data_IF_288108290226
#
_entry.id   IF_288108290226
#
_cell.length_a   1.000
_cell.length_b   1.000
_cell.length_c   1.000
_cell.angle_alpha   90.00
_cell.angle_beta   90.00
_cell.angle_gamma   90.00
#
_symmetry.space_group_name_H-M   'P 1'
#
loop_
_entity.id
_entity.type
_entity.pdbx_description
1 polymer ?
#
# COMPACT_ATOMS: atom_id res chain seq x y z
N UNK A 1 -49.76 24.86 -27.16
CA UNK A 1 -48.68 24.04 -27.56
C UNK A 1 -47.27 23.63 -26.94
N UNK A 2 -47.35 23.32 -25.72
CA UNK A 2 -46.52 23.26 -24.65
C UNK A 2 -46.29 21.96 -24.05
N UNK A 3 -47.02 21.27 -24.76
CA UNK A 3 -46.48 19.11 -24.10
C UNK A 3 -45.63 18.52 -24.24
N UNK A 4 -44.74 18.85 -25.71
CA UNK A 4 -43.65 18.36 -26.23
C UNK A 4 -42.09 18.72 -25.89
N UNK A 5 -42.18 19.90 -24.97
CA UNK A 5 -41.08 20.17 -24.29
C UNK A 5 -40.88 19.92 -23.08
N UNK A 6 -41.86 18.94 -22.09
CA UNK A 6 -41.75 18.64 -21.29
C UNK A 6 -41.58 17.01 -21.07
N UNK A 7 -41.51 16.30 -22.35
CA UNK A 7 -41.62 15.07 -22.08
C UNK A 7 -39.77 14.53 -22.69
N UNK A 8 -39.29 16.10 -23.31
CA UNK A 8 -38.24 15.45 -23.81
C UNK A 8 -37.21 15.95 -22.49
N UNK A 9 -37.76 16.99 -21.58
CA UNK A 9 -36.44 17.24 -20.18
C UNK A 9 -36.18 16.84 -19.59
N UNK A 10 -37.81 15.37 -18.84
CA UNK A 10 -37.77 14.39 -17.99
C UNK A 10 -37.15 13.14 -18.70
N UNK A 11 -36.87 12.78 -19.77
CA UNK A 11 -35.99 11.66 -20.76
C UNK A 11 -34.78 11.77 -20.53
N UNK A 12 -34.21 12.97 -20.72
CA UNK A 12 -32.78 13.56 -19.87
C UNK A 12 -32.10 13.50 -19.08
N UNK A 13 -32.84 13.94 -17.72
CA UNK A 13 -32.73 13.30 -16.55
C UNK A 13 -33.07 12.39 -16.18
N UNK A 14 -33.56 11.24 -16.84
CA UNK A 14 -33.50 9.99 -16.27
C UNK A 14 -32.12 9.03 -17.42
N UNK A 15 -31.94 9.70 -18.59
CA UNK A 15 -30.96 8.87 -18.85
C UNK A 15 -29.54 9.51 -18.19
N UNK A 16 -29.18 10.67 -17.29
CA UNK A 16 -28.04 11.29 -16.58
C UNK A 16 -28.34 10.35 -15.66
N UNK A 17 -29.37 9.61 -15.07
CA UNK A 17 -28.92 9.16 -13.43
C UNK A 17 -29.37 7.98 -14.05
N UNK A 18 -29.51 7.44 -15.06
CA UNK A 18 -28.82 5.68 -15.60
C UNK A 18 -27.51 6.08 -15.48
N UNK A 19 -26.70 6.95 -16.48
CA UNK A 19 -25.45 7.39 -16.90
C UNK A 19 -24.45 6.62 -15.33
N UNK A 20 -24.98 7.56 -14.13
CA UNK A 20 -23.95 7.82 -12.90
C UNK A 20 -24.46 6.53 -12.09
N UNK A 21 -25.44 5.84 -12.30
CA UNK A 21 -25.49 4.60 -11.45
C UNK A 21 -24.30 3.54 -12.15
N UNK A 22 -24.31 3.46 -13.61
CA UNK A 22 -23.23 2.45 -13.78
C UNK A 22 -22.42 2.38 -13.77
N UNK A 23 -21.68 4.33 -13.60
CA UNK A 23 -20.34 4.44 -13.40
C UNK A 23 -19.67 4.02 -11.33
N UNK A 24 -20.51 3.85 -10.85
CA UNK A 24 -20.76 3.45 -9.16
C UNK A 24 -20.13 2.02 -9.67
N UNK A 25 -20.27 1.41 -10.81
CA UNK A 25 -19.78 -0.42 -10.22
C UNK A 25 -18.39 -0.41 -10.72
N UNK A 26 -17.64 0.06 -11.17
CA UNK A 26 -15.97 0.17 -11.21
C UNK A 26 -15.14 0.41 -10.45
N UNK A 27 -15.23 0.93 -9.04
CA UNK A 27 -14.39 0.71 -7.97
C UNK A 27 -13.49 -0.89 -7.62
N UNK A 28 -12.46 -0.83 -8.79
CA UNK A 28 -11.55 -1.60 -8.66
C UNK A 28 -10.61 -1.48 -7.21
N UNK A 29 -11.46 -2.67 -6.23
CA UNK A 29 -10.71 -2.43 -5.06
C UNK A 29 -9.44 -2.26 -4.80
N UNK A 30 -8.27 -1.59 -4.21
CA UNK A 30 -7.11 -1.66 -3.95
C UNK A 30 -7.00 -2.95 -3.40
N UNK A 31 -6.65 -3.80 -4.22
CA UNK A 31 -6.05 -5.29 -3.61
C UNK A 31 -4.84 -5.10 -3.06
N UNK A 32 -4.95 -5.13 -1.76
CA UNK A 32 -3.56 -4.60 -1.13
C UNK A 32 -2.58 -5.15 -1.26
N UNK A 33 -1.24 -4.61 -2.05
CA UNK A 33 -0.50 -5.20 -2.42
C UNK A 33 0.20 -5.89 -1.58
N UNK A 34 0.43 -7.28 -1.82
CA UNK A 34 0.96 -8.43 -1.25
C UNK A 34 2.66 -8.11 -1.59
N UNK A 35 3.28 -8.41 -0.32
CA UNK A 35 4.55 -8.74 -0.15
C UNK A 35 4.63 -9.77 -1.44
N UNK A 36 5.97 -9.44 -1.82
CA UNK A 36 6.43 -9.99 -3.20
C UNK A 36 6.55 -11.16 -2.48
N UNK A 37 6.88 -12.50 -3.71
CA UNK A 37 7.23 -13.56 -3.25
C UNK A 37 8.01 -13.72 -2.83
N UNK A 38 9.84 -13.49 -3.43
CA UNK A 38 10.67 -13.55 -3.10
C UNK A 38 10.82 -12.67 -1.82
N UNK A 39 10.17 -11.80 -1.54
CA UNK A 39 10.62 -10.99 0.01
C UNK A 39 9.96 -12.22 1.04
N UNK A 40 9.00 -13.07 1.10
CA UNK A 40 8.37 -13.87 1.84
C UNK A 40 9.27 -14.49 2.33
N UNK A 41 10.41 -14.95 2.40
CA UNK A 41 11.36 -15.54 3.33
C UNK A 41 11.58 -14.75 4.02
N UNK A 42 12.12 -13.40 4.24
CA UNK A 42 12.59 -12.46 5.48
C UNK A 42 11.79 -12.24 5.91
N UNK A 43 10.36 -11.93 5.72
CA UNK A 43 9.56 -11.73 6.52
C UNK A 43 8.54 -12.96 7.90
N UNK A 44 9.18 -14.10 7.01
CA UNK A 44 9.12 -15.22 8.14
C UNK A 44 10.39 -15.47 8.90
N UNK A 45 11.77 -14.94 8.26
CA UNK A 45 12.64 -15.08 9.55
C UNK A 45 12.58 -13.68 10.31
N UNK A 46 12.15 -12.69 10.18
CA UNK A 46 11.59 -11.63 11.15
C UNK A 46 10.45 -11.86 12.35
N UNK A 47 9.34 -12.79 11.46
CA UNK A 47 8.45 -13.64 12.45
C UNK A 47 8.95 -14.33 13.48
N UNK A 48 10.47 -15.25 13.28
CA UNK A 48 10.99 -16.19 13.70
C UNK A 48 11.64 -15.61 14.73
N UNK A 49 11.71 -13.93 14.93
CA UNK A 49 12.64 -13.46 15.63
C UNK A 49 14.17 -12.96 15.34
N UNK A 50 14.30 -13.84 14.27
CA UNK A 50 15.77 -13.42 13.73
C UNK A 50 16.00 -12.42 13.11
N UNK A 51 15.60 -11.14 13.60
CA UNK A 51 15.96 -10.24 12.94
C UNK A 51 17.04 -9.46 12.09
N UNK A 52 17.92 -9.71 13.26
CA UNK A 52 19.25 -9.63 12.74
C UNK A 52 19.53 -9.96 10.81
N UNK A 53 19.68 -11.54 11.08
CA UNK A 53 19.67 -12.54 9.75
C UNK A 53 19.10 -12.01 8.91
N UNK A 54 17.35 -11.52 9.08
CA UNK A 54 17.09 -10.96 7.93
C UNK A 54 17.26 -9.83 7.04
N UNK A 55 17.74 -9.29 8.08
CA UNK A 55 18.57 -7.90 7.79
C UNK A 55 20.02 -8.02 6.69
N UNK A 56 20.65 -8.96 7.53
CA UNK A 56 21.44 -9.01 6.45
C UNK A 56 20.83 -9.20 5.01
N UNK A 57 20.12 -10.39 5.00
CA UNK A 57 19.79 -11.02 3.42
C UNK A 57 19.20 -9.82 2.87
N UNK A 58 18.36 -9.40 3.11
CA UNK A 58 17.31 -7.83 2.72
C UNK A 58 18.38 -7.00 2.17
N UNK A 59 19.96 -6.63 2.95
CA UNK A 59 20.30 -5.67 2.67
C UNK A 59 21.25 -5.81 1.07
N UNK A 60 21.57 -7.69 0.97
CA UNK A 60 21.81 -8.19 0.20
C UNK A 60 20.84 -7.97 -1.23
N UNK A 61 19.91 -8.90 -0.98
CA UNK A 61 18.34 -8.77 -1.55
C UNK A 61 18.52 -7.46 -2.57
N UNK A 62 18.61 -6.09 -1.65
CA UNK A 62 18.06 -4.58 -2.26
C UNK A 62 19.51 -4.18 -2.84
N UNK A 63 20.98 -4.93 -2.56
CA UNK A 63 21.99 -4.79 -3.60
C UNK A 63 21.70 -5.18 -4.96
N UNK A 64 21.35 -6.75 -5.10
CA UNK A 64 20.83 -7.57 -6.27
C UNK A 64 19.61 -6.85 -7.28
N UNK A 65 18.89 -6.54 -6.00
CA UNK A 65 17.66 -6.66 -7.04
C UNK A 65 16.86 -4.64 -7.04
N UNK A 66 17.87 -4.00 -6.37
CA UNK A 66 17.26 -2.80 -6.33
C UNK A 66 16.36 -2.27 -4.77
N UNK A 67 16.09 -1.33 -4.40
CA UNK A 67 14.94 -1.12 -3.33
C UNK A 67 14.11 -1.44 -3.97
N UNK A 68 13.13 -1.96 -3.06
CA UNK A 68 11.89 -2.17 -3.55
C UNK A 68 10.90 -1.53 -2.16
N UNK A 69 9.32 -0.70 -2.27
CA UNK A 69 8.85 -0.85 -0.89
C UNK A 69 8.47 -1.84 0.17
N UNK A 70 8.66 -2.98 -0.48
CA UNK A 70 8.08 -3.98 0.13
C UNK A 70 9.41 -4.62 1.09
N UNK A 71 10.95 -4.62 0.00
CA UNK A 71 12.08 -4.33 1.04
C UNK A 71 12.66 -3.39 1.97
N UNK A 72 12.39 -2.44 1.92
CA UNK A 72 12.26 -0.95 3.13
C UNK A 72 11.68 -1.24 4.16
N UNK A 73 10.33 -1.87 3.51
CA UNK A 73 9.54 -1.92 4.90
C UNK A 73 9.61 -3.17 5.89
N UNK A 74 10.05 -3.75 5.71
CA UNK A 74 10.38 -5.42 6.29
C UNK A 74 12.14 -4.57 7.13
N UNK A 75 12.61 -4.16 6.24
CA UNK A 75 13.69 -3.40 7.19
C UNK A 75 13.32 -2.45 8.23
N UNK A 76 12.28 -1.89 8.02
CA UNK A 76 11.66 -1.04 9.31
C UNK A 76 10.92 -2.36 10.21
N UNK A 77 10.02 -3.06 9.75
CA UNK A 77 9.73 -4.22 10.42
C UNK A 77 10.67 -5.11 11.11
N UNK A 78 11.48 -5.17 10.75
CA UNK A 78 12.69 -6.18 11.63
C UNK A 78 13.05 -5.15 12.96
N UNK A 79 13.33 -4.18 12.39
CA UNK A 79 13.97 -2.98 14.11
C UNK A 79 12.88 -3.03 14.51
N UNK A 80 11.16 -2.70 14.26
CA UNK A 80 9.83 -2.65 14.71
C UNK A 80 9.54 -3.71 15.80
N UNK A 81 10.26 -5.02 15.63
CA UNK A 81 10.05 -6.61 16.37
C UNK A 81 11.07 -6.18 17.65
N UNK A 82 12.12 -5.81 17.27
CA UNK A 82 13.30 -5.45 18.42
C UNK A 82 12.76 -3.94 19.14
N UNK A 83 11.81 -3.24 19.05
CA UNK A 83 11.01 -2.08 19.46
C UNK A 83 11.72 -0.90 19.52
N UNK A 84 12.80 -1.01 18.30
CA UNK A 84 13.55 0.07 17.92
C UNK A 84 13.21 1.08 16.84
N UNK A 85 11.78 1.73 17.90
CA UNK A 85 11.12 2.76 16.57
C UNK A 85 11.50 3.81 16.36
N UNK A 86 12.58 4.23 16.68
CA UNK A 86 13.32 5.51 15.90
C UNK A 86 14.16 5.01 14.73
N UNK A 87 14.87 3.57 14.51
CA UNK A 87 15.46 3.07 13.77
C UNK A 87 13.91 2.35 12.54
N UNK A 88 13.18 1.86 12.75
CA UNK A 88 12.02 1.25 12.31
C UNK A 88 11.40 2.28 11.54
N UNK A 89 11.29 4.03 11.89
CA UNK A 89 10.70 4.88 11.18
C UNK A 89 11.62 5.22 10.34
N UNK A 90 12.82 5.02 10.29
CA UNK A 90 13.57 5.72 9.33
C UNK A 90 13.54 4.95 7.95
N UNK A 91 13.33 3.87 8.44
CA UNK A 91 13.34 2.44 6.60
C UNK A 91 11.39 2.57 6.59
N UNK A 92 10.50 2.94 7.25
CA UNK A 92 9.04 2.96 6.80
C UNK A 92 8.79 4.33 5.94
N UNK A 93 9.52 5.25 6.34
CA UNK A 93 9.51 6.71 5.56
C UNK A 93 10.24 6.46 4.47
N UNK A 94 11.66 5.66 3.89
CA UNK A 94 11.69 5.12 3.08
C UNK A 94 10.91 4.55 2.44
N UNK A 95 10.14 3.34 2.60
CA UNK A 95 9.61 2.67 2.14
C UNK A 95 8.17 3.47 1.91
N UNK A 96 7.67 4.81 1.89
CA UNK A 96 6.52 5.35 1.56
C UNK A 96 7.05 6.55 0.87
N UNK A 97 8.44 6.51 0.57
CA UNK A 97 8.84 7.54 -0.20
C UNK A 97 9.31 7.12 -1.43
N UNK A 98 9.19 5.80 -1.99
CA UNK A 98 9.60 5.28 -3.36
C UNK A 98 8.84 5.32 -4.48
N UNK A 99 9.74 5.46 -5.52
CA UNK A 99 9.14 6.25 -6.74
C UNK A 99 8.20 4.97 -7.39
N UNK A 100 6.86 4.95 -7.64
CA UNK A 100 6.12 4.45 -8.26
C UNK A 100 5.75 2.88 -7.49
N UNK A 101 6.06 2.78 -6.40
CA UNK A 101 5.69 1.82 -5.79
C UNK A 101 5.45 1.37 -4.01
N UNK A 102 3.78 1.41 -4.11
CA UNK A 102 3.27 1.74 -2.59
C UNK A 102 3.08 0.75 -1.84
N UNK A 103 3.87 0.57 -0.40
CA UNK A 103 3.35 -0.75 0.24
C UNK A 103 2.39 -0.50 1.47
N UNK A 104 1.29 -0.21 1.52
CA UNK A 104 0.21 0.14 2.41
C UNK A 104 0.54 -0.26 3.61
N UNK A 105 0.92 -1.03 4.33
CA UNK A 105 1.44 -1.35 5.41
C UNK A 105 2.63 -0.20 5.83
N UNK A 106 3.06 0.31 5.46
CA UNK A 106 4.73 0.95 5.47
C UNK A 106 3.33 2.03 6.42
N UNK A 107 2.89 3.03 5.82
CA UNK A 107 1.69 4.11 6.78
C UNK A 107 1.35 3.52 7.80
N UNK A 108 0.57 2.03 8.06
CA UNK A 108 0.41 1.68 9.36
C UNK A 108 2.08 1.85 10.33
N UNK A 109 2.43 1.33 10.15
CA UNK A 109 3.60 1.29 10.93
C UNK A 109 4.73 2.42 11.19
N UNK A 110 4.53 3.30 10.03
CA UNK A 110 4.76 4.74 10.45
C UNK A 110 4.10 5.36 11.88
N UNK A 111 2.93 5.42 11.42
CA UNK A 111 1.78 6.04 12.08
C UNK A 111 2.38 5.14 13.57
N UNK A 112 2.69 3.49 13.78
CA UNK A 112 2.72 3.41 15.16
C UNK A 112 4.20 3.89 15.55
N UNK A 113 5.39 3.93 14.59
CA UNK A 113 6.39 4.51 14.80
C UNK A 113 6.52 5.98 15.33
N UNK A 114 5.47 6.67 14.76
CA UNK A 114 5.76 7.94 15.63
C UNK A 114 5.00 8.25 16.99
N UNK A 115 4.60 7.35 17.59
CA UNK A 115 3.11 7.61 18.39
C UNK A 115 4.47 7.15 19.71
N UNK A 116 4.88 6.10 19.62
CA UNK A 116 6.37 5.25 20.83
C UNK A 116 7.47 5.54 20.43
#
# INVERSE_FOLDING_TARGET
MYYTQGISQTLKTTLIALILLISACSEESPQPKQLDAALKIHYLFIEEGKTGSARVRLRQFMEEQGESAGALFLMGFSYHKEKKYAKAVKWFTKSTSTDGEVYPPAFHFLGWGEYY
#
